data_IF_971186010768
#
_entry.id   IF_971186010768
#
_cell.length_a   1.000
_cell.length_b   1.000
_cell.length_c   1.000
_cell.angle_alpha   90.00
_cell.angle_beta   90.00
_cell.angle_gamma   90.00
#
_symmetry.space_group_name_H-M   'P 1'
#
loop_
_entity.id
_entity.type
_entity.pdbx_description
1 polymer ?
#
# COMPACT_ATOMS: atom_id res chain seq x y z
N UNK A 1 -12.11 -5.90 -4.28
CA UNK A 1 -11.65 -6.58 -4.36
C UNK A 1 -10.68 -6.73 -4.43
N UNK A 2 -9.70 -7.91 -3.53
CA UNK A 2 -8.40 -7.52 -4.04
C UNK A 2 -8.15 -8.50 -4.87
N UNK A 3 -8.24 -8.02 -6.50
CA UNK A 3 -7.90 -8.44 -7.25
C UNK A 3 -6.36 -8.50 -7.99
N UNK A 4 -5.84 -7.61 -7.81
CA UNK A 4 -4.22 -7.41 -8.43
C UNK A 4 -3.41 -7.29 -6.97
N UNK A 5 -3.83 -6.65 -6.27
CA UNK A 5 -2.75 -6.44 -4.88
C UNK A 5 -2.24 -8.14 -4.86
N UNK A 6 -3.74 -9.04 -4.37
CA UNK A 6 -3.42 -10.19 -4.30
C UNK A 6 -4.08 -11.20 -5.09
N UNK A 7 -3.62 -10.98 -6.52
CA UNK A 7 -3.97 -11.93 -7.23
C UNK A 7 -3.64 -13.24 -7.48
N UNK A 8 -2.20 -12.86 -7.29
CA UNK A 8 -1.84 -14.64 -6.78
C UNK A 8 -2.49 -15.13 -6.02
N UNK A 9 -2.89 -14.60 -4.76
CA UNK A 9 -3.33 -15.11 -3.86
C UNK A 9 -5.04 -15.73 -4.11
N UNK A 10 -6.00 -14.85 -4.92
CA UNK A 10 -6.67 -14.91 -4.96
C UNK A 10 -6.99 -15.99 -6.12
N UNK A 11 -5.84 -16.24 -7.22
CA UNK A 11 -5.60 -17.58 -8.24
C UNK A 11 -5.46 -19.00 -7.20
N UNK A 12 -5.05 -18.74 -6.06
CA UNK A 12 -4.67 -19.63 -5.11
C UNK A 12 -6.56 -20.50 -4.63
N UNK A 13 -7.20 -19.20 -4.11
CA UNK A 13 -8.20 -19.42 -3.61
C UNK A 13 -9.65 -19.73 -4.39
N UNK A 14 -8.89 -19.27 -6.06
CA UNK A 14 -10.18 -19.51 -7.12
C UNK A 14 -10.08 -21.32 -7.34
N UNK A 15 -8.96 -21.99 -6.92
CA UNK A 15 -8.86 -23.21 -6.80
C UNK A 15 -10.06 -24.31 -6.32
N UNK A 16 -10.54 -23.61 -4.95
CA UNK A 16 -11.05 -23.85 -3.77
C UNK A 16 -12.69 -23.71 -4.09
N UNK A 17 -13.38 -24.28 -3.85
CA UNK A 17 -14.74 -23.73 -4.09
C UNK A 17 -15.16 -23.45 -2.13
N UNK A 18 -15.31 -21.87 -2.50
CA UNK A 18 -15.61 -21.28 -1.56
C UNK A 18 -17.21 -20.90 -1.12
N UNK A 19 -17.73 -21.32 -2.13
CA UNK A 19 -19.32 -20.90 -1.95
C UNK A 19 -20.15 -21.14 -0.63
N UNK A 20 -19.65 -22.68 0.00
CA UNK A 20 -19.77 -22.68 1.27
C UNK A 20 -19.29 -21.56 2.26
N UNK A 21 -19.09 -20.90 2.22
CA UNK A 21 -18.43 -19.97 3.39
C UNK A 21 -19.16 -18.04 2.74
N UNK A 22 -19.62 -17.92 3.80
CA UNK A 22 -20.04 -16.10 3.23
C UNK A 22 -18.54 -15.52 3.57
N UNK A 23 -18.00 -15.25 1.74
CA UNK A 23 -16.82 -14.22 1.54
C UNK A 23 -17.33 -13.15 0.79
N UNK A 24 -18.77 -12.81 1.42
CA UNK A 24 -18.52 -11.28 0.69
C UNK A 24 -17.82 -10.67 2.29
N UNK A 25 -17.48 -9.61 1.86
CA UNK A 25 -16.55 -8.75 2.17
C UNK A 25 -17.53 -7.94 3.29
N UNK A 26 -17.75 -8.41 4.34
CA UNK A 26 -17.50 -7.54 5.23
C UNK A 26 -16.16 -7.59 6.22
N UNK A 27 -15.37 -6.69 5.90
CA UNK A 27 -13.89 -7.23 6.55
C UNK A 27 -14.60 -6.67 8.14
N UNK A 28 -14.74 -8.26 8.96
CA UNK A 28 -14.88 -7.89 10.45
C UNK A 28 -13.67 -6.92 10.50
N UNK A 29 -12.56 -6.83 10.18
CA UNK A 29 -11.56 -5.81 10.28
C UNK A 29 -10.72 -4.94 9.32
N UNK A 30 -10.43 -3.86 9.76
CA UNK A 30 -9.94 -3.14 8.69
C UNK A 30 -9.11 -3.06 7.72
N UNK A 31 -8.79 -3.24 6.56
CA UNK A 31 -8.11 -3.35 5.60
C UNK A 31 -6.59 -2.01 5.90
N UNK A 32 -5.54 -2.18 5.99
CA UNK A 32 -4.35 -0.97 5.44
C UNK A 32 -3.66 -1.49 5.01
N UNK A 33 -3.27 -0.31 3.86
CA UNK A 33 -2.02 -0.43 3.06
C UNK A 33 -1.02 0.18 3.81
N UNK A 34 0.24 -0.48 3.71
CA UNK A 34 1.38 0.30 3.98
C UNK A 34 2.54 0.29 2.43
N UNK A 35 2.80 1.46 1.92
CA UNK A 35 3.86 1.68 0.75
C UNK A 35 5.11 2.37 0.87
N UNK A 36 6.03 1.28 0.51
CA UNK A 36 7.52 2.01 0.51
C UNK A 36 7.99 2.74 -0.68
N UNK A 37 7.89 4.23 -0.59
CA UNK A 37 8.15 4.66 -1.66
C UNK A 37 10.01 5.48 -1.88
N UNK A 38 10.75 4.64 -3.05
CA UNK A 38 12.01 5.08 -3.08
C UNK A 38 12.16 6.06 -4.39
N UNK A 39 12.40 7.56 -3.79
CA UNK A 39 12.18 8.86 -4.97
C UNK A 39 13.48 8.35 -5.44
N UNK A 40 13.51 7.68 -6.65
CA UNK A 40 14.82 7.67 -7.46
C UNK A 40 14.47 8.14 -8.95
N UNK A 41 15.15 7.54 -9.53
CA UNK A 41 15.11 8.21 -11.38
C UNK A 41 14.01 7.82 -11.32
N UNK A 42 12.84 8.58 -11.90
CA UNK A 42 11.79 8.34 -12.75
C UNK A 42 10.33 7.38 -11.93
N UNK A 43 10.97 7.77 -10.67
CA UNK A 43 9.63 7.40 -10.07
C UNK A 43 8.68 7.85 -9.77
N UNK A 44 8.27 8.87 -10.17
CA UNK A 44 6.83 9.44 -10.60
C UNK A 44 6.22 8.29 -11.21
N UNK A 45 6.66 8.18 -12.13
CA UNK A 45 6.19 7.23 -13.17
C UNK A 45 5.34 6.25 -12.62
N UNK A 46 6.26 5.32 -11.68
CA UNK A 46 5.92 4.40 -10.66
C UNK A 46 4.73 4.51 -9.84
N UNK A 47 5.12 5.16 -9.45
CA UNK A 47 3.77 5.81 -7.88
C UNK A 47 2.68 5.35 -9.05
N UNK A 48 2.37 6.91 -10.26
CA UNK A 48 1.59 6.89 -10.56
C UNK A 48 1.13 5.79 -11.14
N UNK A 49 1.98 4.74 -12.41
CA UNK A 49 1.22 3.30 -11.97
C UNK A 49 0.79 2.14 -11.28
N UNK A 50 1.52 2.68 -10.01
CA UNK A 50 1.44 1.31 -9.29
C UNK A 50 -0.12 2.05 -8.47
N UNK A 51 -0.53 3.24 -8.25
CA UNK A 51 -1.81 3.97 -7.15
C UNK A 51 -2.52 3.52 -8.61
N UNK A 52 -2.32 3.63 -9.78
CA UNK A 52 -3.89 3.44 -10.52
C UNK A 52 -4.24 1.90 -10.65
N UNK A 53 -3.18 1.02 -10.68
CA UNK A 53 -3.38 -0.34 -10.03
C UNK A 53 -4.40 -0.49 -9.04
N UNK A 54 -3.96 0.10 -8.06
CA UNK A 54 -4.61 -0.26 -6.94
C UNK A 54 -5.99 0.25 -6.68
N UNK A 55 -5.92 1.64 -7.06
CA UNK A 55 -7.28 2.27 -7.50
C UNK A 55 -8.24 1.22 -8.38
N UNK A 56 -7.48 0.90 -9.76
CA UNK A 56 -8.70 -0.34 -10.35
C UNK A 56 -9.20 -1.44 -9.97
N UNK A 57 -8.26 -2.22 -8.70
CA UNK A 57 -8.84 -3.57 -8.31
C UNK A 57 -9.63 -3.02 -7.61
N UNK A 58 -9.74 -1.99 -6.88
CA UNK A 58 -10.65 -1.46 -5.83
C UNK A 58 -10.17 -1.97 -4.53
N UNK A 59 -8.74 -2.19 -4.14
CA UNK A 59 -8.51 -2.47 -3.15
C UNK A 59 -8.26 -1.13 -2.34
N UNK A 60 -8.06 0.11 -3.27
CA UNK A 60 -7.86 1.42 -2.38
C UNK A 60 -8.92 2.49 -1.56
N UNK A 61 -10.00 2.16 -2.61
CA UNK A 61 -11.14 1.87 -2.00
C UNK A 61 -11.68 1.23 -0.60
N UNK A 62 -11.28 -0.19 -0.43
CA UNK A 62 -11.44 -0.99 0.41
C UNK A 62 -10.74 -0.77 1.31
N UNK A 63 -9.49 -0.05 1.05
CA UNK A 63 -8.54 0.11 1.96
C UNK A 63 -9.30 1.55 3.54
N UNK A 64 -9.36 1.15 4.68
CA UNK A 64 -9.26 2.67 5.35
C UNK A 64 -7.81 3.52 5.44
N UNK A 65 -6.74 3.52 5.56
CA UNK A 65 -6.06 3.93 4.71
C UNK A 65 -5.37 3.50 3.89
N UNK A 66 -3.92 4.00 3.42
CA UNK A 66 -2.92 3.77 2.70
C UNK A 66 -1.96 4.50 3.40
N UNK A 67 -0.72 3.99 4.17
CA UNK A 67 0.00 4.82 4.87
C UNK A 67 1.70 4.69 3.91
N UNK A 68 2.37 5.76 4.10
CA UNK A 68 3.53 5.82 2.63
C UNK A 68 4.44 6.19 3.85
N UNK A 69 5.96 5.29 3.45
CA UNK A 69 6.83 5.58 3.69
C UNK A 69 7.97 5.83 2.77
N UNK A 70 8.58 6.84 2.63
CA UNK A 70 9.17 7.44 1.41
C UNK A 70 10.80 7.83 1.77
N UNK A 71 11.41 7.00 0.61
CA UNK A 71 12.29 7.83 0.60
C UNK A 71 13.20 8.84 -0.35
N UNK A 72 12.70 10.17 0.02
CA UNK A 72 13.17 11.47 -0.38
C UNK A 72 14.27 12.10 -1.01
N UNK A 73 14.88 12.75 -1.75
CA UNK A 73 16.11 13.57 -2.08
C UNK A 73 16.23 14.64 -1.75
N UNK A 74 14.78 15.38 -1.62
CA UNK A 74 14.97 16.72 -1.38
C UNK A 74 13.33 17.35 -0.98
N UNK A 75 12.90 18.04 -0.30
CA UNK A 75 11.15 18.24 -0.29
C UNK A 75 10.44 18.56 -1.36
N UNK A 76 10.74 18.98 -2.33
CA UNK A 76 10.51 18.80 -3.65
C UNK A 76 9.91 17.55 -3.99
N UNK A 77 10.11 16.29 -3.80
CA UNK A 77 9.72 14.83 -4.16
C UNK A 77 8.74 14.99 -3.01
N UNK A 78 8.89 15.49 -1.90
CA UNK A 78 7.68 15.42 -0.69
C UNK A 78 6.43 16.32 -1.65
N UNK A 79 6.75 17.51 -2.31
CA UNK A 79 5.52 18.14 -2.60
C UNK A 79 4.93 17.04 -3.64
N UNK A 80 5.60 16.55 -4.75
CA UNK A 80 5.34 16.05 -5.79
C UNK A 80 4.11 14.67 -5.40
N UNK A 81 4.64 14.16 -4.30
CA UNK A 81 3.82 12.65 -3.44
C UNK A 81 2.44 13.13 -3.05
N UNK A 82 2.18 14.39 -2.46
CA UNK A 82 1.53 15.08 -1.85
C UNK A 82 0.35 15.62 -3.12
N UNK A 83 0.96 15.84 -4.69
CA UNK A 83 0.03 16.01 -5.81
C UNK A 83 -0.47 14.95 -6.20
N UNK A 84 0.27 14.19 -6.10
CA UNK A 84 0.05 12.91 -7.02
C UNK A 84 -0.95 11.77 -6.12
N UNK A 85 -1.35 12.17 -5.06
CA UNK A 85 -1.85 11.56 -3.89
C UNK A 85 -3.50 12.61 -3.97
N UNK A 86 -3.13 13.42 -4.25
CA UNK A 86 -4.37 14.51 -3.54
C UNK A 86 -5.45 14.17 -2.78
N UNK A 87 -6.61 13.56 -3.20
CA UNK A 87 -7.90 13.50 -2.23
C UNK A 87 -7.87 11.80 -1.45
N UNK A 88 -7.25 11.29 -2.08
CA UNK A 88 -6.80 9.66 -1.55
C UNK A 88 -7.03 9.61 0.15
N UNK A 89 -7.18 8.60 0.78
CA UNK A 89 -6.62 8.25 1.72
C UNK A 89 -5.82 8.15 1.80
N UNK A 90 -4.58 8.42 1.84
CA UNK A 90 -3.43 8.23 1.71
C UNK A 90 -2.25 9.21 2.78
N UNK A 91 -1.84 8.73 3.88
CA UNK A 91 -0.74 9.27 4.48
C UNK A 91 0.16 8.76 4.62
N UNK A 92 1.41 10.14 4.54
CA UNK A 92 2.76 9.63 5.06
C UNK A 92 3.07 10.27 5.68
N UNK A 93 3.79 8.77 6.64
CA UNK A 93 4.01 8.31 7.92
C UNK A 93 5.49 8.28 8.38
N UNK A 94 6.59 8.41 7.17
CA UNK A 94 7.97 8.69 7.32
C UNK A 94 8.46 9.22 6.38
N UNK A 95 9.29 10.01 6.39
CA UNK A 95 9.88 10.51 5.32
C UNK A 95 11.65 10.51 5.19
N UNK A 96 12.26 10.04 4.80
CA UNK A 96 13.68 10.28 5.38
C UNK A 96 14.49 10.27 3.88
N UNK A 97 15.43 11.04 3.85
CA UNK A 97 16.76 11.25 2.59
C UNK A 97 17.70 10.55 3.08
N UNK A 98 17.82 9.30 4.19
CA UNK A 98 18.83 8.14 3.87
C UNK A 98 18.40 7.09 3.56
N UNK A 99 19.19 6.56 2.03
CA UNK A 99 18.56 5.55 1.54
C UNK A 99 19.20 4.01 2.00
N UNK A 100 20.15 4.44 3.08
CA UNK A 100 20.42 2.99 3.77
C UNK A 100 19.32 2.76 4.73
N UNK A 101 18.39 3.47 4.94
CA UNK A 101 16.86 3.62 5.57
C UNK A 101 16.51 2.19 4.94
N UNK A 102 16.29 1.53 3.69
CA UNK A 102 16.12 0.85 2.71
C UNK A 102 14.40 0.52 3.20
N UNK A 103 13.63 -0.57 3.24
CA UNK A 103 12.23 -0.35 3.76
C UNK A 103 12.18 -0.91 5.42
N UNK A 104 12.89 -0.47 5.93
CA UNK A 104 12.53 -0.67 7.45
C UNK A 104 12.19 0.55 7.88
N UNK A 105 11.76 1.47 7.56
CA UNK A 105 10.27 2.37 8.49
C UNK A 105 8.97 1.84 8.14
N UNK A 106 9.39 1.38 6.98
CA UNK A 106 7.76 0.73 6.21
C UNK A 106 7.45 -0.45 7.02
N UNK A 107 8.31 -1.38 7.15
CA UNK A 107 8.49 -2.84 7.38
C UNK A 107 8.12 -2.42 9.45
N UNK A 108 8.72 -1.40 10.03
CA UNK A 108 8.40 -1.28 11.44
C UNK A 108 7.22 -0.84 11.13
N UNK A 109 6.19 0.09 10.66
CA UNK A 109 5.45 0.68 10.45
C UNK A 109 4.19 -0.22 10.30
N UNK A 110 4.33 -1.39 9.30
CA UNK A 110 3.45 -2.78 9.74
C UNK A 110 3.34 -3.54 10.68
N UNK A 111 4.80 -3.32 11.50
CA UNK A 111 4.57 -4.16 12.76
C UNK A 111 3.40 -3.45 13.60
N UNK A 112 3.93 -2.01 13.71
CA UNK A 112 3.21 -1.39 14.83
C UNK A 112 1.70 -1.41 14.79
N UNK A 113 1.51 -1.08 13.42
CA UNK A 113 -0.36 -1.12 13.12
C UNK A 113 -0.72 -2.74 13.58
N UNK A 114 0.04 -4.01 13.16
CA UNK A 114 -0.28 -5.44 13.28
C UNK A 114 -0.21 -5.47 15.18
N UNK A 115 0.66 -5.01 15.65
CA UNK A 115 0.32 -5.12 17.32
C UNK A 115 -0.59 -4.12 18.03
N UNK A 116 -1.08 -2.96 17.28
CA UNK A 116 -2.24 -2.01 18.03
C UNK A 116 -3.31 -2.20 17.83
N UNK A 117 -3.80 -3.05 16.60
CA UNK A 117 -4.95 -3.34 15.76
C UNK A 117 -5.10 -4.63 15.17
N UNK A 118 -5.90 -5.45 15.26
CA UNK A 118 -6.40 -6.53 14.38
C UNK A 118 -6.97 -6.31 13.22
N UNK A 119 -6.45 -6.30 12.05
CA UNK A 119 -6.63 -5.79 10.93
C UNK A 119 -5.55 -6.75 9.45
N UNK A 120 -6.33 -6.05 8.78
CA UNK A 120 -5.39 -6.92 7.04
C UNK A 120 -4.81 -5.62 6.78
N UNK A 121 -3.23 -6.06 7.06
CA UNK A 121 -2.58 -4.82 6.42
C UNK A 121 -1.45 -6.03 4.78
N UNK A 122 -1.79 -4.97 3.91
CA UNK A 122 -0.92 -5.38 2.38
C UNK A 122 0.25 -4.21 2.41
N UNK A 123 1.58 -4.83 1.97
CA UNK A 123 2.25 -4.23 1.58
C UNK A 123 3.07 -3.83 0.29
N UNK A 124 3.19 -3.11 0.08
CA UNK A 124 3.85 -3.37 -1.42
C UNK A 124 5.44 -1.80 -1.36
N UNK A 125 6.23 -1.38 -2.47
CA UNK A 125 7.22 -0.69 -2.76
C UNK A 125 7.28 -0.62 -4.50
N UNK A 126 7.80 0.60 -4.58
CA UNK A 126 8.17 1.03 -5.86
C UNK A 126 9.49 0.22 -6.68
N UNK A 127 10.06 -0.06 -5.66
CA UNK A 127 11.30 -0.68 -6.40
C UNK A 127 11.23 -2.55 -6.46
N UNK A 128 10.95 -2.93 -8.21
CA UNK A 128 10.61 -3.93 -8.59
C UNK A 128 11.37 -4.81 -8.52
#
# INVERSE_FOLDING_TARGET
MLKRIGESFFKVYNKVDLSPYDYRPKPLRPIYGVYHIFCDVGWEAIVERQLSTLRQSGLLEASRRLYVSAIVKSEDDVLKLKSIFGQDPIEIVSCVQNPKCYEYPALEFVRKICQREDCYVYYFHTKG
#
